data_IF_838754697499
#
_entry.id   IF_838754697499
#
_cell.length_a   1.000
_cell.length_b   1.000
_cell.length_c   1.000
_cell.angle_alpha   90.00
_cell.angle_beta   90.00
_cell.angle_gamma   90.00
#
_symmetry.space_group_name_H-M   'P 1'
#
loop_
_entity.id
_entity.type
_entity.pdbx_description
1 polymer ?
#
# COMPACT_ATOMS: atom_id res chain seq x y z
N UNK A 1 11.12 -7.67 -16.11
CA UNK A 1 9.34 -8.41 -16.70
C UNK A 1 8.98 -7.42 -15.57
N UNK A 2 7.50 -6.78 -16.70
CA UNK A 2 6.69 -6.03 -15.43
C UNK A 2 5.95 -6.93 -14.98
N UNK A 3 5.53 -6.72 -13.55
CA UNK A 3 5.17 -7.99 -12.70
C UNK A 3 3.68 -7.25 -12.20
N UNK A 4 3.94 -5.73 -12.06
CA UNK A 4 2.32 -4.65 -11.81
C UNK A 4 1.48 -5.06 -12.96
N UNK A 5 0.08 -5.52 -12.38
CA UNK A 5 -0.81 -5.76 -13.65
C UNK A 5 -2.06 -5.55 -12.65
N UNK A 6 -2.47 -5.04 -13.31
CA UNK A 6 -4.55 -5.05 -13.31
C UNK A 6 -4.92 -6.91 -13.51
N UNK A 7 -5.47 -7.05 -12.12
CA UNK A 7 -6.72 -8.71 -12.30
C UNK A 7 -7.48 -8.67 -13.65
N UNK A 8 -7.62 -9.52 -14.20
CA UNK A 8 -8.52 -9.77 -15.04
C UNK A 8 -9.14 -10.81 -14.88
N UNK A 9 -10.33 -11.15 -15.51
CA UNK A 9 -11.50 -12.26 -14.86
C UNK A 9 -11.13 -13.30 -15.39
N UNK A 10 -10.03 -13.44 -16.53
CA UNK A 10 -9.40 -14.54 -17.18
C UNK A 10 -7.98 -14.47 -16.98
N UNK A 11 -7.22 -14.03 -16.22
CA UNK A 11 -6.13 -13.82 -15.63
C UNK A 11 -5.69 -15.03 -15.58
N UNK A 12 -4.44 -16.07 -16.42
CA UNK A 12 -4.05 -17.18 -15.84
C UNK A 12 -2.35 -16.47 -15.61
N UNK A 13 -2.92 -15.27 -14.61
CA UNK A 13 -1.75 -15.00 -13.75
C UNK A 13 -1.00 -16.09 -12.67
N UNK A 14 0.47 -16.27 -13.36
CA UNK A 14 1.04 -17.16 -12.72
C UNK A 14 2.72 -16.53 -12.60
N UNK A 15 3.42 -17.05 -11.69
CA UNK A 15 2.95 -17.55 -10.30
C UNK A 15 2.10 -16.26 -9.17
N UNK A 16 0.98 -16.63 -9.31
CA UNK A 16 -0.07 -16.14 -8.03
C UNK A 16 0.45 -16.36 -7.01
N UNK A 17 0.25 -15.63 -5.53
CA UNK A 17 0.32 -16.56 -4.55
C UNK A 17 -0.97 -16.91 -4.31
N UNK A 18 -1.26 -18.28 -3.22
CA UNK A 18 -2.28 -18.19 -2.89
C UNK A 18 -2.56 -17.51 -1.57
N UNK A 19 -4.09 -16.96 -1.67
CA UNK A 19 -4.86 -16.41 -0.10
C UNK A 19 -5.22 -17.10 1.13
N UNK A 20 -4.84 -16.90 2.61
CA UNK A 20 -5.71 -17.70 3.12
C UNK A 20 -6.46 -17.12 4.18
N UNK A 21 -7.48 -17.81 4.43
CA UNK A 21 -7.95 -17.43 5.51
C UNK A 21 -8.08 -17.70 6.85
N UNK A 22 -8.07 -16.95 8.02
CA UNK A 22 -7.88 -17.60 9.15
C UNK A 22 -9.42 -17.27 10.35
N UNK A 23 -10.10 -18.56 10.50
CA UNK A 23 -10.88 -18.14 11.04
C UNK A 23 -10.67 -19.21 12.52
N UNK A 24 -11.12 -18.75 14.03
CA UNK A 24 -10.69 -19.81 15.35
C UNK A 24 -9.49 -19.98 15.19
N UNK A 25 -8.67 -19.76 14.73
CA UNK A 25 -7.15 -20.26 14.61
C UNK A 25 -6.82 -21.43 13.56
N UNK A 26 -7.42 -21.80 12.65
CA UNK A 26 -7.65 -22.36 11.57
C UNK A 26 -7.14 -21.95 10.11
N UNK A 27 -6.13 -22.06 9.47
CA UNK A 27 -6.09 -21.64 7.68
C UNK A 27 -6.66 -22.27 7.49
N UNK A 28 -7.41 -21.61 6.18
CA UNK A 28 -8.04 -22.58 4.58
C UNK A 28 -7.41 -21.66 3.49
N UNK A 29 -7.49 -21.88 2.61
CA UNK A 29 -7.59 -21.46 1.66
C UNK A 29 -8.73 -20.59 1.29
N UNK A 30 -8.23 -19.41 1.39
CA UNK A 30 -9.31 -18.26 0.83
C UNK A 30 -9.95 -18.45 -0.44
N UNK A 31 -11.77 -17.94 0.26
CA UNK A 31 -12.59 -18.08 -1.10
C UNK A 31 -12.14 -16.99 -2.64
N UNK A 32 -12.40 -17.70 -3.44
CA UNK A 32 -11.93 -16.84 -5.10
C UNK A 32 -12.80 -15.65 -4.89
N UNK A 33 -12.30 -14.90 -5.25
CA UNK A 33 -12.64 -13.19 -5.67
C UNK A 33 -12.17 -13.02 -7.13
N UNK A 34 -13.30 -12.09 -7.96
CA UNK A 34 -13.67 -11.98 -8.74
C UNK A 34 -12.66 -10.50 -8.77
N UNK A 35 -11.62 -9.76 -8.75
CA UNK A 35 -11.30 -8.15 -8.34
C UNK A 35 -10.99 -7.87 -10.10
N UNK A 36 -11.36 -8.31 -11.18
CA UNK A 36 -11.22 -7.36 -12.31
C UNK A 36 -12.12 -6.04 -12.82
N UNK A 37 -13.32 -6.17 -11.95
CA UNK A 37 -13.56 -4.65 -12.01
C UNK A 37 -13.35 -3.79 -11.06
N UNK A 38 -12.38 -4.39 -9.91
CA UNK A 38 -11.69 -3.09 -8.76
C UNK A 38 -10.39 -2.18 -8.91
N UNK A 39 -10.17 -1.91 -10.70
CA UNK A 39 -8.72 -2.17 -11.19
C UNK A 39 -8.60 -0.75 -10.15
N UNK A 40 -9.28 0.32 -10.39
CA UNK A 40 -9.11 2.03 -9.79
C UNK A 40 -9.08 1.70 -8.32
N UNK A 41 -9.48 1.01 -8.06
CA UNK A 41 -9.97 0.55 -6.15
C UNK A 41 -9.01 -0.44 -5.53
N UNK A 42 -8.10 -0.88 -5.65
CA UNK A 42 -7.73 -2.46 -5.35
C UNK A 42 -7.70 -3.51 -6.48
N UNK A 43 -7.88 -3.53 -7.56
CA UNK A 43 -8.04 -5.08 -8.33
C UNK A 43 -6.46 -5.20 -9.06
N UNK A 44 -5.36 -4.75 -8.50
CA UNK A 44 -4.03 -4.51 -9.06
C UNK A 44 -3.25 -6.00 -8.21
N UNK A 45 -1.90 -6.43 -9.27
CA UNK A 45 -1.51 -7.74 -8.64
C UNK A 45 0.00 -7.01 -8.85
N UNK A 46 0.52 -7.44 -7.63
CA UNK A 46 2.08 -7.09 -8.20
C UNK A 46 3.13 -7.39 -7.05
N UNK A 47 4.20 -7.32 -7.02
CA UNK A 47 5.29 -7.51 -6.01
C UNK A 47 5.73 -6.67 -4.53
N UNK A 48 6.44 -6.48 -3.90
CA UNK A 48 6.90 -5.85 -3.06
C UNK A 48 8.21 -4.60 -3.94
N UNK A 49 8.73 -5.53 -4.97
CA UNK A 49 9.41 -4.97 -5.78
C UNK A 49 8.83 -3.73 -6.81
N UNK A 50 7.94 -3.99 -6.90
CA UNK A 50 6.46 -3.55 -7.71
C UNK A 50 6.05 -2.20 -7.05
N UNK A 51 5.53 -2.19 -5.83
CA UNK A 51 5.52 -1.17 -4.79
C UNK A 51 6.56 0.02 -4.58
N UNK A 52 7.88 -0.58 -4.02
CA UNK A 52 8.86 -0.19 -3.71
C UNK A 52 9.01 1.07 -5.28
N UNK A 53 9.05 0.61 -6.19
CA UNK A 53 9.55 0.96 -7.52
C UNK A 53 8.51 2.21 -8.03
N UNK A 54 7.23 1.87 -8.07
CA UNK A 54 6.08 2.93 -8.14
C UNK A 54 6.72 4.06 -7.29
N UNK A 55 6.97 4.13 -5.80
CA UNK A 55 7.43 5.11 -5.02
C UNK A 55 8.44 5.91 -5.47
N UNK A 56 9.40 5.13 -6.36
CA UNK A 56 10.53 5.51 -7.17
C UNK A 56 10.38 6.70 -7.67
N UNK A 57 9.31 5.72 -8.75
CA UNK A 57 8.84 6.34 -9.96
C UNK A 57 8.22 7.83 -9.63
N UNK A 58 7.68 7.84 -8.44
CA UNK A 58 7.07 8.85 -8.32
C UNK A 58 8.04 10.24 -7.78
N UNK A 59 9.00 9.75 -6.56
CA UNK A 59 10.07 10.80 -6.11
C UNK A 59 10.89 10.97 -7.29
N UNK A 60 12.21 10.30 -7.58
CA UNK A 60 13.18 10.35 -8.15
C UNK A 60 13.28 10.17 -9.60
N UNK A 61 11.80 10.09 -10.41
CA UNK A 61 11.67 10.50 -11.77
C UNK A 61 10.70 12.13 -12.20
N UNK A 62 11.11 12.34 -13.42
CA UNK A 62 10.38 13.50 -13.58
C UNK A 62 8.85 13.47 -14.04
N UNK A 63 8.44 12.34 -13.48
CA UNK A 63 7.14 11.52 -14.27
C UNK A 63 5.84 12.22 -13.44
N UNK A 64 5.58 12.84 -11.89
CA UNK A 64 5.16 13.69 -11.93
C UNK A 64 6.06 15.01 -11.38
N UNK A 65 5.60 16.01 -11.55
CA UNK A 65 5.84 17.25 -10.57
C UNK A 65 5.70 17.64 -9.36
N UNK A 66 6.62 17.96 -8.49
CA UNK A 66 6.66 18.35 -7.09
C UNK A 66 5.54 18.42 -6.21
N UNK A 67 5.17 19.65 -7.18
CA UNK A 67 3.69 20.25 -7.44
C UNK A 67 2.53 19.10 -6.47
N UNK A 68 2.36 18.53 -8.20
CA UNK A 68 1.28 17.68 -8.39
C UNK A 68 1.26 16.85 -7.13
N UNK A 69 2.50 15.94 -7.19
CA UNK A 69 2.74 15.12 -5.99
C UNK A 69 2.47 15.46 -4.40
N UNK A 70 2.80 16.57 -4.56
CA UNK A 70 2.14 17.64 -2.79
C UNK A 70 0.67 17.49 -3.31
N UNK A 71 0.01 18.18 -4.25
CA UNK A 71 -1.15 18.13 -4.04
C UNK A 71 -2.12 16.50 -4.16
N UNK A 72 -1.60 15.80 -4.50
CA UNK A 72 -2.55 14.07 -4.28
C UNK A 72 -2.19 13.77 -2.93
N UNK A 73 -1.35 13.90 -2.18
CA UNK A 73 -1.00 13.71 -1.06
C UNK A 73 -1.17 14.74 0.17
N UNK A 74 -1.62 15.43 -0.17
CA UNK A 74 -2.46 16.79 0.55
C UNK A 74 -3.35 16.71 1.33
N UNK A 75 -3.44 16.18 3.09
CA UNK A 75 -5.11 16.39 3.51
C UNK A 75 -5.92 16.91 3.36
N UNK A 76 -7.23 16.57 3.07
CA UNK A 76 -7.99 17.20 2.77
C UNK A 76 -8.55 17.80 4.24
N UNK A 77 -9.69 18.66 4.75
CA UNK A 77 -10.04 19.48 5.90
C UNK A 77 -11.56 19.20 5.45
N UNK A 78 -12.24 18.38 6.50
CA UNK A 78 -13.73 18.77 7.39
C UNK A 78 -14.23 20.07 6.57
N UNK A 79 -15.21 20.70 6.86
CA UNK A 79 -16.07 21.44 6.95
C UNK A 79 -15.52 22.36 8.23
N UNK A 80 -15.68 21.61 9.58
CA UNK A 80 -15.01 22.57 10.87
C UNK A 80 -13.62 22.43 10.97
N UNK A 81 -12.99 22.39 9.82
CA UNK A 81 -11.17 22.84 10.03
C UNK A 81 -10.74 21.63 10.01
N UNK A 82 -10.97 20.03 10.77
CA UNK A 82 -10.68 18.99 11.01
C UNK A 82 -9.73 18.73 9.62
N UNK A 83 -8.06 17.95 9.88
CA UNK A 83 -7.95 16.93 8.93
C UNK A 83 -8.04 15.48 8.58
N UNK A 84 -8.51 15.11 7.79
CA UNK A 84 -8.80 13.82 7.26
C UNK A 84 -7.90 12.74 7.52
N UNK A 85 -6.70 13.22 7.09
CA UNK A 85 -5.27 12.69 6.89
C UNK A 85 -5.18 11.80 5.96
N UNK A 86 -6.26 12.01 4.80
CA UNK A 86 -6.35 11.21 3.45
C UNK A 86 -6.18 12.92 2.11
N UNK A 87 -5.39 12.39 1.60
CA UNK A 87 -5.45 13.09 0.00
C UNK A 87 -6.08 12.29 -1.19
N UNK A 88 -5.47 12.74 -2.15
CA UNK A 88 -6.20 11.97 -3.41
C UNK A 88 -6.02 10.07 -3.84
N UNK A 89 -6.32 9.44 -2.28
CA UNK A 89 -5.51 8.31 -2.53
C UNK A 89 -4.44 7.39 -1.63
N UNK A 90 -4.20 8.72 -1.37
CA UNK A 90 -3.05 8.90 -0.50
C UNK A 90 -3.19 9.52 1.44
N UNK A 91 -3.08 8.17 2.34
CA UNK A 91 -3.06 8.49 3.52
C UNK A 91 -1.59 9.32 3.90
N UNK A 92 -1.64 10.51 4.65
CA UNK A 92 -0.60 10.91 5.42
C UNK A 92 -0.49 10.85 6.90
N UNK A 93 0.30 10.42 7.30
CA UNK A 93 0.30 10.54 8.99
C UNK A 93 1.69 11.13 9.38
N UNK A 94 1.83 10.88 10.38
CA UNK A 94 3.36 11.88 11.38
C UNK A 94 3.59 10.26 11.86
N UNK A 95 4.85 10.51 12.26
CA UNK A 95 5.36 9.32 13.52
C UNK A 95 5.60 9.93 14.75
N UNK A 96 6.00 9.15 15.51
CA UNK A 96 6.42 9.92 16.79
C UNK A 96 7.23 10.87 17.00
N UNK A 97 8.90 10.90 16.05
CA UNK A 97 8.84 12.08 16.01
C UNK A 97 9.41 12.94 14.85
N UNK A 98 7.40 12.74 14.43
CA UNK A 98 6.78 14.08 13.50
C UNK A 98 6.88 13.75 12.57
N UNK A 99 7.87 13.20 12.07
CA UNK A 99 8.59 12.64 10.62
C UNK A 99 7.36 12.32 9.74
N UNK A 100 6.92 13.00 9.05
CA UNK A 100 5.75 12.68 7.50
C UNK A 100 6.21 11.09 7.25
N UNK A 101 4.84 10.99 7.02
CA UNK A 101 4.81 9.59 6.09
C UNK A 101 3.52 9.53 5.11
N UNK A 102 3.91 8.72 3.93
CA UNK A 102 3.00 9.03 3.15
C UNK A 102 2.50 7.98 2.50
N UNK A 103 1.45 6.73 2.71
CA UNK A 103 1.37 5.23 1.99
C UNK A 103 -0.34 4.89 1.51
N UNK A 104 -0.69 3.98 1.98
CA UNK A 104 -1.76 3.66 2.39
C UNK A 104 -1.77 1.95 2.50
N UNK A 105 -3.13 1.43 3.12
CA UNK A 105 -2.94 0.13 3.09
C UNK A 105 -3.59 -0.24 2.13
N UNK A 106 -3.65 -1.77 2.05
CA UNK A 106 -4.47 -2.52 0.67
C UNK A 106 -5.05 -4.00 2.06
N UNK A 107 -6.80 -4.22 1.36
CA UNK A 107 -7.07 -5.53 2.12
C UNK A 107 -7.68 -6.04 1.03
N UNK A 108 -7.39 -7.53 0.94
CA UNK A 108 -8.47 -8.23 -0.12
C UNK A 108 -8.85 -9.36 0.43
N UNK A 109 -9.76 -10.50 -0.27
CA UNK A 109 -10.13 -11.54 0.15
C UNK A 109 -8.80 -12.47 0.56
N UNK A 110 -8.80 -12.62 1.97
CA UNK A 110 -7.12 -13.49 2.53
C UNK A 110 -5.90 -12.84 1.90
N UNK A 111 -6.14 -11.53 1.28
CA UNK A 111 -4.34 -11.07 1.38
C UNK A 111 -4.75 -9.54 2.01
N UNK A 112 -3.22 -8.68 2.42
CA UNK A 112 -3.12 -7.48 3.21
C UNK A 112 -1.69 -6.89 2.53
N UNK A 113 -1.85 -5.74 2.49
CA UNK A 113 -0.77 -5.06 2.18
C UNK A 113 -0.51 -3.50 2.51
N UNK A 114 0.61 -3.41 2.96
CA UNK A 114 0.78 -1.80 3.30
C UNK A 114 2.39 -1.07 2.50
N UNK A 115 1.95 0.08 2.10
CA UNK A 115 3.00 0.88 1.36
C UNK A 115 3.10 2.32 2.05
N UNK A 116 4.34 2.31 2.90
CA UNK A 116 4.75 3.89 3.71
C UNK A 116 5.93 4.00 2.68
N UNK A 117 5.62 5.53 2.98
CA UNK A 117 7.07 6.45 2.70
C UNK A 117 7.66 7.20 3.50
N UNK A 118 8.89 7.59 3.62
CA UNK A 118 8.97 9.00 4.93
C UNK A 118 10.05 9.69 3.53
N UNK A 119 9.28 10.79 2.81
CA UNK A 119 9.73 11.32 1.88
C UNK A 119 11.20 12.33 2.39
N UNK A 120 11.36 12.74 3.57
CA UNK A 120 12.21 13.74 3.97
C UNK A 120 13.22 12.74 4.31
N UNK A 121 13.55 11.18 4.81
CA UNK A 121 14.12 10.15 4.84
C UNK A 121 14.36 9.48 3.77
N UNK A 122 13.78 9.29 2.69
CA UNK A 122 13.99 8.81 1.65
C UNK A 122 13.85 7.22 1.66
N UNK A 123 13.10 6.68 3.02
CA UNK A 123 12.80 5.37 2.91
C UNK A 123 11.61 4.95 2.61
N UNK A 124 11.69 3.79 2.12
CA UNK A 124 10.44 3.47 1.14
C UNK A 124 9.79 1.76 2.47
N UNK A 125 8.79 1.02 2.55
CA UNK A 125 8.44 -0.05 3.40
C UNK A 125 7.04 -0.65 2.82
N UNK A 126 7.55 -1.79 1.72
CA UNK A 126 6.25 -2.22 1.10
C UNK A 126 6.13 -3.71 2.05
N UNK A 127 5.15 -4.22 1.95
CA UNK A 127 4.76 -5.15 3.06
C UNK A 127 3.71 -5.76 2.37
N UNK A 128 3.42 -7.23 1.68
CA UNK A 128 2.45 -8.05 1.32
C UNK A 128 1.84 -9.44 2.47
N UNK A 129 1.38 -9.63 2.33
CA UNK A 129 0.81 -10.59 3.64
C UNK A 129 -0.70 -11.53 2.36
N UNK A 130 -0.09 -12.64 2.04
CA UNK A 130 -1.82 -13.89 1.98
C UNK A 130 -2.25 -14.08 2.81
N UNK A 131 -2.55 -13.73 3.99
CA UNK A 131 -3.45 -13.74 5.08
C UNK A 131 -4.76 -12.52 5.16
N UNK A 132 -5.90 -13.09 5.42
CA UNK A 132 -6.71 -11.89 5.45
C UNK A 132 -6.78 -11.59 7.34
N UNK A 133 -6.03 -11.99 7.74
CA UNK A 133 -5.94 -11.48 9.19
C UNK A 133 -4.67 -11.70 9.53
N UNK A 134 -4.09 -11.32 11.08
CA UNK A 134 -3.18 -11.10 11.40
C UNK A 134 -2.63 -10.02 12.43
N UNK A 135 -0.97 -9.76 12.32
CA UNK A 135 -0.73 -8.39 13.48
C UNK A 135 -0.83 -7.33 12.14
N UNK A 136 -0.76 -6.31 13.03
CA UNK A 136 -0.83 -4.82 12.52
C UNK A 136 0.31 -4.00 11.30
N UNK A 137 0.21 -4.36 9.97
CA UNK A 137 1.02 -4.21 9.37
C UNK A 137 1.89 -2.88 9.70
N UNK A 138 0.67 -1.67 9.60
CA UNK A 138 1.07 -0.47 9.97
C UNK A 138 2.19 0.01 10.87
N UNK A 139 1.89 -0.71 12.02
CA UNK A 139 2.93 -0.68 13.10
C UNK A 139 4.66 -1.64 12.62
N UNK A 140 4.19 -2.71 11.71
CA UNK A 140 5.11 -3.59 11.27
C UNK A 140 6.16 -2.72 10.12
N UNK A 141 5.46 -2.02 9.71
CA UNK A 141 6.23 -1.16 8.88
C UNK A 141 6.65 0.03 9.19
N UNK A 142 6.06 0.67 10.42
CA UNK A 142 6.92 1.85 11.40
C UNK A 142 8.46 1.54 11.79
N UNK A 143 8.31 0.12 12.23
CA UNK A 143 9.26 -0.43 12.84
C UNK A 143 10.32 -0.74 12.43
N UNK A 144 10.04 -1.09 11.28
CA UNK A 144 11.38 -1.71 9.79
C UNK A 144 11.47 -0.21 9.25
N UNK A 145 10.78 0.77 9.05
CA UNK A 145 11.47 2.06 8.66
C UNK A 145 12.78 2.54 9.39
N UNK A 146 12.32 2.64 10.79
CA UNK A 146 13.19 3.02 12.01
C UNK A 146 14.68 2.46 11.80
N UNK A 147 14.43 0.97 10.96
CA UNK A 147 16.24 0.78 10.67
C UNK A 147 16.84 1.56 10.18
N UNK A 148 16.40 2.15 9.06
CA UNK A 148 16.80 2.84 7.99
C UNK A 148 17.48 4.29 8.33
N UNK A 149 16.53 4.73 9.18
CA UNK A 149 15.60 6.38 9.28
C UNK A 149 17.52 6.39 10.18
N UNK A 150 18.59 6.94 9.67
CA UNK A 150 19.96 7.36 10.56
C UNK A 150 19.42 9.08 11.41
#
# INVERSE_FOLDING_TARGET
METLMAEHRDSTLTPLASFYSVKNGEISIAPFVDNSYKWAGGGFVGTTIDMVNFIHGLYQTNFLTKKTLNELQKPLQLKNGKSTKYGLGWETQKDFWRNKIVGHSGGSTGGRAILIHYPEKDVTVAILVNSGSGGNLNKLAKRLSNRFMK
#
